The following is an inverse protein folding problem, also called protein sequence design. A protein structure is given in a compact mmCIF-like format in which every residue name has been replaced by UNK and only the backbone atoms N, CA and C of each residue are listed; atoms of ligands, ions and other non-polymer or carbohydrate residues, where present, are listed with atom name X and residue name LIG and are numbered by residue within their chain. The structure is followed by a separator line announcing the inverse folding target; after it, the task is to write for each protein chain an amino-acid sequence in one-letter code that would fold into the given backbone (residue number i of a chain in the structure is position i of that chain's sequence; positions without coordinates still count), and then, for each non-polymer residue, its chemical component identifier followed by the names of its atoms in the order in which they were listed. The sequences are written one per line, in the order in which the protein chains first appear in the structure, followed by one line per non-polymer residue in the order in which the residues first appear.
data_IF_523517160400
#
_entry.id   IF_523517160400
#
_cell.length_a   1.000
_cell.length_b   1.000
_cell.length_c   1.000
_cell.angle_alpha   90.00
_cell.angle_beta   90.00
_cell.angle_gamma   90.00
#
_symmetry.space_group_name_H-M   'P 1'
#
loop_
_entity.id
_entity.type
_entity.pdbx_description
1 polymer ?
#
# COMPACT_ATOMS: atom_id res chain seq x y z
N UNK A 1 -54.96 25.69 -23.27
CA UNK A 1 -54.95 26.34 -23.54
C UNK A 1 -54.55 27.75 -22.25
N UNK A 2 -53.37 28.46 -22.54
CA UNK A 2 -53.25 29.38 -21.85
C UNK A 2 -52.79 29.24 -19.89
N UNK A 3 -51.74 29.76 -20.13
CA UNK A 3 -50.99 31.09 -19.69
C UNK A 3 -51.67 31.68 -18.41
N UNK A 4 -51.60 32.09 -17.48
CA UNK A 4 -49.98 33.18 -16.81
C UNK A 4 -50.21 33.79 -15.75
N UNK A 5 -49.43 33.50 -14.64
CA UNK A 5 -48.66 34.36 -14.02
C UNK A 5 -49.53 35.76 -12.98
N UNK A 6 -49.37 36.36 -11.99
CA UNK A 6 -48.80 37.20 -11.68
C UNK A 6 -49.11 37.39 -9.85
N UNK A 7 -47.91 38.10 -9.46
CA UNK A 7 -46.92 39.02 -8.71
C UNK A 7 -46.21 39.20 -7.59
N UNK A 8 -44.75 38.83 -7.93
CA UNK A 8 -44.20 39.76 -7.52
C UNK A 8 -44.70 41.43 -6.47
N UNK A 9 -43.92 41.24 -5.92
CA UNK A 9 -44.07 42.62 -4.66
C UNK A 9 -42.75 42.68 -4.27
N UNK A 10 -41.90 43.82 -4.28
CA UNK A 10 -40.33 44.09 -3.66
C UNK A 10 -40.63 44.49 -1.87
N UNK A 11 -39.13 44.14 -1.47
CA UNK A 11 -38.63 45.34 -0.11
C UNK A 11 -37.39 44.59 0.52
N UNK A 12 -35.92 44.32 0.40
CA UNK A 12 -35.38 45.39 0.20
C UNK A 12 -35.11 46.28 2.37
N UNK A 13 -33.54 46.27 2.73
CA UNK A 13 -32.93 46.41 3.89
C UNK A 13 -32.77 45.54 4.89
N UNK A 14 -31.87 45.46 5.25
CA UNK A 14 -30.67 46.12 6.03
C UNK A 14 -29.64 45.04 6.81
N UNK A 15 -28.19 45.29 6.52
CA UNK A 15 -27.05 45.78 7.27
C UNK A 15 -27.35 45.49 8.51
N UNK A 16 -26.75 43.98 9.37
CA UNK A 16 -26.17 43.81 10.66
C UNK A 16 -24.55 42.95 10.78
N UNK A 17 -23.43 43.69 10.66
CA UNK A 17 -22.17 42.96 10.89
C UNK A 17 -22.62 42.37 12.58
N UNK A 18 -21.88 41.33 12.20
CA UNK A 18 -21.75 40.38 13.46
C UNK A 18 -20.41 39.68 13.09
N UNK A 19 -19.50 40.04 13.59
CA UNK A 19 -18.34 39.37 13.89
C UNK A 19 -18.05 38.92 15.20
N UNK A 20 -18.96 37.32 15.39
CA UNK A 20 -18.59 36.60 15.83
C UNK A 20 -17.11 35.46 15.64
N UNK A 21 -16.21 35.90 16.69
CA UNK A 21 -14.91 35.06 16.29
C UNK A 21 -15.53 33.60 17.08
N UNK A 22 -15.56 32.59 15.93
CA UNK A 22 -15.59 31.60 16.49
C UNK A 22 -13.84 30.85 16.99
N UNK A 23 -13.58 30.53 17.69
CA UNK A 23 -12.52 29.78 18.25
C UNK A 23 -12.90 28.53 17.26
N UNK A 24 -11.86 28.40 16.01
CA UNK A 24 -11.24 27.55 15.36
C UNK A 24 -10.45 26.50 16.65
N UNK A 25 -11.52 25.51 17.34
CA UNK A 25 -10.22 24.23 17.93
C UNK A 25 -10.24 23.38 16.74
N UNK A 26 -8.93 23.28 16.62
CA UNK A 26 -8.79 22.07 15.22
C UNK A 26 -9.37 20.61 15.52
N UNK A 27 -10.47 20.30 15.52
CA UNK A 27 -11.33 19.05 15.82
C UNK A 27 -11.79 18.93 14.57
N UNK A 28 -10.88 18.27 13.62
CA UNK A 28 -10.87 17.78 12.02
C UNK A 28 -12.16 16.73 12.05
N UNK A 29 -13.48 16.67 11.94
CA UNK A 29 -13.97 15.43 11.87
C UNK A 29 -14.69 15.80 10.25
N UNK A 30 -13.69 15.17 9.74
CA UNK A 30 -13.49 15.10 8.11
C UNK A 30 -15.22 14.10 7.81
N UNK A 31 -15.67 14.57 7.03
CA UNK A 31 -16.67 13.77 6.46
C UNK A 31 -16.46 12.79 5.27
N UNK A 32 -16.82 11.62 5.42
CA UNK A 32 -16.53 10.90 3.92
C UNK A 32 -16.77 11.32 2.78
N UNK A 33 -16.43 12.07 2.00
CA UNK A 33 -16.45 12.60 0.65
C UNK A 33 -15.86 11.80 0.58
N UNK A 34 -16.69 10.66 -1.09
CA UNK A 34 -16.28 9.82 -1.90
C UNK A 34 -15.10 10.58 -3.05
N UNK A 35 -13.67 10.03 -2.89
CA UNK A 35 -12.68 10.45 -3.38
C UNK A 35 -13.16 10.53 -4.95
N UNK A 36 -13.54 11.04 -5.68
CA UNK A 36 -13.36 11.43 -7.44
C UNK A 36 -12.25 11.03 -7.73
N UNK A 37 -11.64 10.57 -7.92
CA UNK A 37 -9.61 10.08 -8.57
C UNK A 37 -9.22 11.52 -9.22
N UNK A 38 -8.66 12.31 -8.62
CA UNK A 38 -8.27 13.43 -8.48
C UNK A 38 -7.02 13.72 -8.41
N UNK A 39 -5.73 12.91 -8.60
CA UNK A 39 -3.93 13.34 -8.83
C UNK A 39 -3.87 13.66 -7.13
N UNK A 40 -3.61 13.10 -6.84
CA UNK A 40 -3.22 13.40 -5.24
C UNK A 40 -2.23 11.78 -5.20
N UNK A 41 -0.84 11.64 -5.13
CA UNK A 41 0.12 11.27 -5.06
C UNK A 41 -0.61 9.63 -4.22
N UNK A 42 -0.78 9.03 -5.24
CA UNK A 42 -1.84 7.96 -4.57
C UNK A 42 -0.31 7.04 -4.08
N UNK A 43 -0.19 6.61 -2.51
CA UNK A 43 1.25 5.88 -2.08
C UNK A 43 1.57 4.45 -2.60
N UNK A 44 0.40 3.75 -3.16
CA UNK A 44 0.55 1.88 -3.85
C UNK A 44 0.04 2.65 -5.32
N UNK A 45 0.94 1.74 -6.39
CA UNK A 45 0.58 1.76 -7.43
C UNK A 45 -0.32 0.98 -8.08
N UNK A 46 -1.55 1.38 -8.99
CA UNK A 46 -2.18 1.66 -9.45
C UNK A 46 -2.29 -0.25 -9.58
N UNK A 47 -1.66 -1.41 -10.07
CA UNK A 47 -1.42 -2.57 -10.13
C UNK A 47 -1.74 -2.93 -8.71
N UNK A 48 -1.35 -2.54 -7.64
CA UNK A 48 -1.35 -3.06 -6.68
C UNK A 48 -3.13 -2.54 -5.74
N UNK A 49 -3.67 -1.94 -6.10
CA UNK A 49 -4.75 -1.36 -5.82
C UNK A 49 -5.72 -2.71 -6.91
N UNK A 50 -5.37 -2.36 -7.79
CA UNK A 50 -5.99 -3.34 -8.79
C UNK A 50 -6.03 -5.05 -8.01
N UNK A 51 -4.84 -5.37 -8.02
CA UNK A 51 -5.26 -6.74 -7.41
C UNK A 51 -5.53 -6.89 -5.94
N UNK A 52 -5.57 -5.95 -5.03
CA UNK A 52 -6.15 -6.03 -3.46
C UNK A 52 -7.68 -5.72 -4.02
N UNK A 53 -7.88 -4.95 -5.49
CA UNK A 53 -9.48 -5.25 -5.43
C UNK A 53 -10.03 -6.13 -5.91
N UNK A 54 -9.33 -7.09 -6.70
CA UNK A 54 -10.03 -8.53 -7.36
C UNK A 54 -9.56 -9.62 -6.12
N UNK A 55 -9.06 -9.33 -5.51
CA UNK A 55 -8.83 -10.15 -4.05
C UNK A 55 -10.04 -10.12 -3.03
N UNK A 56 -10.36 -8.93 -3.18
CA UNK A 56 -11.81 -8.18 -2.70
C UNK A 56 -13.07 -9.03 -3.24
N UNK A 57 -12.74 -8.81 -4.78
CA UNK A 57 -14.34 -9.00 -4.79
C UNK A 57 -14.01 -10.69 -5.23
N UNK A 58 -12.96 -11.36 -5.10
CA UNK A 58 -13.17 -12.68 -4.92
C UNK A 58 -13.52 -13.70 -4.23
N UNK A 59 -13.11 -12.72 -2.53
CA UNK A 59 -13.56 -13.64 -1.65
C UNK A 59 -14.65 -12.76 -0.65
N UNK A 60 -15.56 -11.57 -1.15
CA UNK A 60 -16.12 -10.81 -0.80
C UNK A 60 -17.58 -11.53 -0.67
N UNK A 61 -18.19 -12.34 -1.83
CA UNK A 61 -19.13 -13.63 -2.07
C UNK A 61 -19.60 -13.91 -0.25
N UNK A 62 -18.05 -14.65 0.26
CA UNK A 62 -18.44 -15.52 1.45
C UNK A 62 -18.65 -14.54 2.53
N UNK A 63 -18.25 -13.39 2.52
CA UNK A 63 -18.68 -11.92 3.63
C UNK A 63 -20.01 -11.50 3.41
N UNK A 64 -21.06 -11.13 5.10
CA UNK A 64 -22.07 -11.03 5.05
C UNK A 64 -21.94 -9.66 4.64
N UNK A 65 -23.54 -8.94 4.53
CA UNK A 65 -23.41 -7.62 4.39
C UNK A 65 -23.33 -6.68 5.76
N UNK A 66 -22.27 -5.75 4.95
CA UNK A 66 -21.49 -5.11 6.21
C UNK A 66 -20.43 -4.23 5.93
N UNK A 67 -19.61 -3.70 6.82
CA UNK A 67 -18.78 -3.15 6.84
C UNK A 67 -17.32 -3.63 7.32
N UNK A 68 -16.08 -4.17 6.99
CA UNK A 68 -14.90 -4.54 7.39
C UNK A 68 -13.61 -3.65 7.29
N UNK A 69 -13.43 -3.74 8.11
CA UNK A 69 -11.60 -3.23 8.67
C UNK A 69 -10.61 -4.58 8.17
N UNK A 70 -9.78 -4.19 7.03
CA UNK A 70 -8.52 -4.99 7.08
C UNK A 70 -7.38 -4.21 7.37
N UNK A 71 -6.43 -4.22 8.13
CA UNK A 71 -5.50 -3.73 8.35
C UNK A 71 -3.50 -4.40 8.35
N UNK A 72 -3.08 -3.71 7.35
CA UNK A 72 -1.92 -4.33 7.34
C UNK A 72 -0.62 -3.94 7.37
N UNK A 73 0.39 -4.41 8.29
CA UNK A 73 1.93 -4.10 8.32
C UNK A 73 3.06 -4.36 7.12
N UNK A 74 3.54 -3.42 6.81
CA UNK A 74 3.96 -4.12 5.64
C UNK A 74 5.52 -3.82 6.14
N UNK A 75 6.37 -4.51 6.01
CA UNK A 75 8.08 -4.56 6.41
C UNK A 75 8.42 -3.74 4.98
N UNK A 76 9.19 -3.13 4.80
CA UNK A 76 9.82 -2.51 3.57
C UNK A 76 11.19 -2.03 3.89
N UNK A 77 12.14 -2.77 3.17
CA UNK A 77 13.56 -2.34 2.83
C UNK A 77 14.38 -0.86 2.53
N UNK A 78 15.48 -0.20 2.50
CA UNK A 78 15.71 0.74 2.08
C UNK A 78 15.45 0.95 0.40
N UNK A 79 15.53 -0.02 -0.44
CA UNK A 79 15.08 -0.18 -1.60
C UNK A 79 14.42 0.03 -2.14
N UNK A 80 13.21 -0.49 -0.99
CA UNK A 80 11.32 0.12 -1.55
C UNK A 80 10.86 -1.23 -1.91
N UNK A 81 11.92 -2.93 -1.50
CA UNK A 81 11.30 -3.71 -1.52
C UNK A 81 10.63 -4.25 -0.16
N UNK A 82 8.89 -4.89 -0.26
CA UNK A 82 8.73 -5.51 0.82
C UNK A 82 9.11 -6.63 0.82
N UNK A 83 9.76 -6.85 2.26
CA UNK A 83 10.23 -8.11 2.72
C UNK A 83 9.13 -8.74 4.17
N UNK A 84 8.38 -7.89 4.67
CA UNK A 84 7.20 -8.79 5.15
C UNK A 84 6.00 -7.82 5.31
N UNK A 85 5.03 -9.04 5.46
CA UNK A 85 3.57 -8.43 5.53
C UNK A 85 2.77 -8.97 6.70
N UNK A 86 2.45 -8.59 7.45
CA UNK A 86 1.62 -9.02 8.54
C UNK A 86 0.25 -8.20 8.65
N UNK A 87 -1.06 -8.94 8.79
CA UNK A 87 -2.23 -8.59 8.75
C UNK A 87 -2.57 -8.45 10.05
N UNK A 88 -3.04 -7.00 10.24
CA UNK A 88 -3.50 -6.66 11.69
C UNK A 88 -4.96 -7.27 11.77
N UNK A 89 -5.07 -7.87 12.46
CA UNK A 89 -6.10 -8.05 13.33
C UNK A 89 -7.73 -8.85 12.82
N UNK A 90 -8.64 -9.43 13.57
CA UNK A 90 -9.28 -9.89 13.73
C UNK A 90 -9.81 -10.89 12.61
N UNK A 91 -9.27 -12.33 12.50
CA UNK A 91 -9.74 -13.23 10.99
C UNK A 91 -11.05 -13.78 11.14
N UNK A 92 -11.22 -12.42 9.79
CA UNK A 92 -12.44 -12.85 9.19
C UNK A 92 -12.26 -14.15 8.44
N UNK A 93 -12.98 -15.19 8.68
CA UNK A 93 -12.91 -16.40 8.21
C UNK A 93 -12.90 -16.83 6.71
N UNK A 94 -11.98 -16.12 5.90
CA UNK A 94 -11.76 -16.16 4.71
C UNK A 94 -10.24 -15.39 4.83
N UNK A 95 -9.46 -16.63 5.20
CA UNK A 95 -7.76 -16.49 5.24
C UNK A 95 -7.27 -16.83 3.50
N UNK A 96 -8.40 -17.29 2.61
CA UNK A 96 -7.62 -17.38 0.97
C UNK A 96 -7.85 -15.72 0.77
N UNK A 97 -8.89 -14.82 1.46
CA UNK A 97 -8.85 -13.25 1.03
C UNK A 97 -7.71 -12.83 1.23
N UNK A 98 -7.50 -12.99 2.76
CA UNK A 98 -6.25 -12.33 3.37
C UNK A 98 -4.79 -12.49 2.44
N UNK A 99 -4.82 -14.01 2.39
CA UNK A 99 -3.61 -14.52 1.90
C UNK A 99 -3.38 -14.21 0.54
N UNK A 100 -4.37 -13.88 -0.76
CA UNK A 100 -4.75 -13.18 -1.68
C UNK A 100 -4.03 -11.44 -1.54
N UNK A 101 -4.76 -10.86 -0.17
CA UNK A 101 -4.09 -9.51 -0.30
C UNK A 101 -2.59 -9.37 -0.11
N UNK A 102 -2.17 -10.27 0.69
CA UNK A 102 -0.96 -10.46 1.10
C UNK A 102 0.09 -10.62 0.09
N UNK A 103 -0.71 -11.81 -0.70
CA UNK A 103 0.57 -12.05 -2.00
C UNK A 103 0.42 -10.85 -2.78
N UNK A 104 -0.33 -10.05 -2.96
CA UNK A 104 -0.35 -8.67 -3.69
C UNK A 104 0.27 -7.36 -3.00
N UNK A 105 0.07 -7.22 -1.98
CA UNK A 105 1.19 -6.77 -1.18
C UNK A 105 2.60 -6.70 -1.22
N UNK A 106 2.79 -8.30 -0.70
CA UNK A 106 4.33 -8.81 -1.30
C UNK A 106 4.88 -8.38 -2.65
N UNK A 107 4.08 -8.40 -3.74
CA UNK A 107 4.74 -7.99 -4.88
C UNK A 107 4.88 -6.69 -5.11
N UNK A 108 4.20 -5.71 -4.43
CA UNK A 108 4.17 -4.38 -4.67
C UNK A 108 5.70 -3.46 -4.95
N UNK A 109 5.53 -2.54 -5.54
CA UNK A 109 7.11 -1.69 -5.06
C UNK A 109 6.67 -0.95 -4.71
N UNK A 110 7.23 -0.01 -3.61
CA UNK A 110 7.21 0.79 -2.84
C UNK A 110 8.09 2.22 -3.26
N UNK A 111 6.95 3.35 -3.92
CA UNK A 111 7.75 4.59 -4.50
C UNK A 111 8.77 4.81 -3.38
N UNK A 112 9.72 5.83 -3.69
CA UNK A 112 10.93 6.31 -3.10
C UNK A 112 10.22 7.34 -1.74
N UNK A 113 9.21 8.04 -1.95
CA UNK A 113 8.90 9.14 -1.25
C UNK A 113 8.39 8.85 0.18
N UNK A 114 7.98 7.00 -0.22
CA UNK A 114 7.25 6.16 1.25
C UNK A 114 8.96 6.01 2.51
N UNK A 115 9.59 5.62 1.52
CA UNK A 115 10.28 5.47 2.60
C UNK A 115 11.51 6.36 2.96
N UNK A 116 12.04 7.64 2.00
CA UNK A 116 12.46 8.80 2.25
C UNK A 116 12.02 9.83 3.43
N UNK A 117 10.51 9.47 3.46
CA UNK A 117 9.68 10.34 4.90
C UNK A 117 9.73 9.66 6.04
N UNK A 118 9.79 7.97 5.79
CA UNK A 118 10.53 7.40 6.80
C UNK A 118 11.67 7.69 7.61
N UNK A 119 12.78 7.75 6.85
CA UNK A 119 13.83 8.09 7.01
C UNK A 119 13.96 9.61 7.45
N UNK A 120 13.72 10.48 6.99
CA UNK A 120 13.08 11.85 7.38
C UNK A 120 12.42 12.56 9.14
N UNK A 121 11.45 11.45 9.18
CA UNK A 121 10.95 11.46 10.39
C UNK A 121 11.60 11.12 11.33
N UNK A 122 12.80 10.00 10.97
CA UNK A 122 13.71 9.44 11.90
C UNK A 122 14.93 10.39 12.21
N UNK A 123 15.08 11.09 10.97
CA UNK A 123 16.18 12.47 10.99
C UNK A 123 15.48 13.51 12.29
N UNK A 124 14.89 13.55 11.76
CA UNK A 124 13.95 14.56 12.73
C UNK A 124 13.41 14.32 14.28
N UNK A 125 13.56 13.30 14.35
CA UNK A 125 13.39 12.98 16.17
C UNK A 125 14.64 13.28 17.35
N UNK A 126 13.77 14.01 18.32
CA UNK A 126 15.18 15.35 18.85
C UNK A 126 15.37 13.54 19.80
N UNK A 127 16.76 13.50 19.73
CA UNK A 127 17.68 12.19 20.27
C UNK A 127 17.30 13.25 22.00
N UNK A 128 16.67 12.12 22.57
CA UNK A 128 17.40 13.20 24.19
C UNK A 128 18.40 12.68 24.43
N UNK A 129 18.80 14.12 25.17
CA UNK A 129 20.33 13.76 25.69
C UNK A 129 20.58 12.89 26.83
N UNK A 130 19.07 11.95 27.26
CA UNK A 130 19.49 10.84 28.45
C UNK A 130 20.13 9.77 27.33
N UNK A 131 20.18 9.39 25.99
CA UNK A 131 20.27 8.65 25.71
C UNK A 131 22.21 8.79 24.91
N UNK A 132 23.24 9.72 25.53
CA UNK A 132 24.30 9.82 25.64
C UNK A 132 25.18 8.85 26.51
N UNK A 133 24.69 8.04 27.43
CA UNK A 133 25.05 7.25 28.49
C UNK A 133 24.96 5.97 28.65
N UNK A 134 24.80 5.40 27.48
CA UNK A 134 24.15 3.89 26.90
C UNK A 134 25.40 3.59 25.71
N UNK A 135 26.90 3.28 25.77
CA UNK A 135 27.03 3.00 24.36
C UNK A 135 27.24 1.51 24.18
N UNK A 136 26.28 1.19 23.74
CA UNK A 136 26.07 -0.31 23.55
C UNK A 136 24.80 -0.69 22.67
N UNK A 137 23.56 -0.21 23.28
CA UNK A 137 22.19 -0.23 22.24
C UNK A 137 21.89 0.74 21.31
N UNK A 138 22.28 0.71 19.74
CA UNK A 138 21.47 1.38 18.99
C UNK A 138 20.15 0.77 18.60
N UNK A 139 19.25 1.38 19.65
CA UNK A 139 17.82 1.44 19.22
C UNK A 139 18.02 1.89 17.83
N UNK A 140 17.57 1.06 17.43
CA UNK A 140 17.29 1.85 15.36
C UNK A 140 15.52 1.91 15.29
N UNK A 141 15.31 3.13 15.82
CA UNK A 141 13.80 2.87 15.38
C UNK A 141 12.98 3.44 14.13
N UNK A 142 12.61 2.29 13.53
CA UNK A 142 11.98 1.97 11.90
C UNK A 142 11.10 3.10 11.76
N UNK A 143 11.32 3.90 10.65
CA UNK A 143 10.27 4.49 10.57
C UNK A 143 8.68 4.14 9.95
N UNK A 144 8.04 4.45 10.29
CA UNK A 144 6.49 4.52 10.40
C UNK A 144 5.28 5.38 9.82
N UNK A 145 4.83 5.02 7.93
CA UNK A 145 4.71 5.40 7.12
C UNK A 145 3.10 5.13 7.20
N UNK A 146 1.94 5.89 7.47
CA UNK A 146 0.31 5.27 7.31
C UNK A 146 0.08 5.77 5.80
N UNK A 147 -0.50 4.63 5.19
CA UNK A 147 -0.84 5.15 4.09
C UNK A 147 -2.45 5.32 3.71
N UNK A 148 -2.91 6.29 2.86
CA UNK A 148 -4.40 6.03 2.27
C UNK A 148 -5.12 5.28 2.44
N UNK A 149 -6.22 5.16 3.24
CA UNK A 149 -6.89 4.11 3.38
C UNK A 149 -7.77 3.61 1.72
N UNK A 150 -7.36 2.01 0.93
CA UNK A 150 -8.22 1.99 0.33
C UNK A 150 -10.03 1.25 0.71
N UNK A 151 -10.93 1.90 0.14
CA UNK A 151 -12.24 1.82 0.10
C UNK A 151 -12.39 0.97 -0.95
N UNK A 152 -13.10 -0.12 -1.12
CA UNK A 152 -13.88 -1.13 -2.10
C UNK A 152 -15.17 -1.41 -1.42
N UNK A 153 -15.87 -1.53 -2.38
CA UNK A 153 -17.45 -2.02 -2.18
C UNK A 153 -17.78 -3.11 -3.38
N UNK A 154 -17.93 -4.23 -2.71
CA UNK A 154 -18.33 -5.74 -3.31
C UNK A 154 -19.31 -6.42 -2.60
N UNK A 155 -20.19 -6.66 -3.84
CA UNK A 155 -21.47 -7.41 -3.19
C UNK A 155 -22.33 -6.96 -2.12
N UNK A 156 -22.81 -5.38 -2.00
CA UNK A 156 -23.50 -5.43 -0.55
C UNK A 156 -22.41 -5.67 0.54
N UNK A 157 -20.87 -5.05 0.63
CA UNK A 157 -20.08 -5.63 1.11
C UNK A 157 -19.40 -4.26 0.87
N UNK A 158 -18.64 -3.63 2.36
CA UNK A 158 -17.86 -2.48 2.09
C UNK A 158 -16.58 -2.99 2.83
N UNK A 159 -15.28 -3.15 1.77
CA UNK A 159 -14.24 -2.95 2.76
C UNK A 159 -12.92 -2.32 2.56
N UNK A 160 -12.70 -1.43 4.28
CA UNK A 160 -11.25 -0.45 4.11
C UNK A 160 -10.62 -1.16 4.70
N UNK A 161 -9.29 -1.03 3.58
CA UNK A 161 -7.98 -1.51 3.43
C UNK A 161 -7.21 -0.45 4.06
N UNK A 162 -6.59 -0.34 5.44
CA UNK A 162 -5.38 0.08 5.62
C UNK A 162 -4.25 -0.57 5.45
N UNK A 163 -3.18 0.14 5.03
CA UNK A 163 -2.06 -0.38 4.71
C UNK A 163 -1.02 0.57 5.77
N UNK A 164 -0.04 0.01 6.90
CA UNK A 164 1.10 0.97 7.31
C UNK A 164 2.11 -0.28 7.03
N UNK A 165 3.18 1.32 6.28
CA UNK A 165 4.40 0.96 6.03
C UNK A 165 5.46 0.91 7.14
N UNK A 166 6.78 -0.08 7.45
CA UNK A 166 7.28 -0.16 8.46
C UNK A 166 8.73 -0.05 7.44
N UNK A 167 9.58 0.85 7.61
CA UNK A 167 11.04 0.75 7.08
C UNK A 167 12.02 0.55 8.07
N UNK A 168 12.59 -1.17 7.92
CA UNK A 168 13.44 -1.48 8.58
C UNK A 168 15.00 -0.79 8.14
N UNK A 169 15.42 0.35 9.19
CA UNK A 169 16.54 0.77 9.32
C UNK A 169 17.94 0.21 9.91
N UNK A 170 17.33 -0.85 10.19
CA UNK A 170 17.95 -2.18 11.16
C UNK A 170 19.12 -2.43 10.18
N UNK A 171 20.34 -2.39 11.09
CA UNK A 171 21.66 -3.40 10.29
C UNK A 171 21.55 -4.46 10.63
N UNK A 172 20.58 -5.11 11.21
CA UNK A 172 20.30 -6.24 11.78
C UNK A 172 18.77 -6.53 10.97
N UNK A 173 18.81 -8.17 10.06
CA UNK A 173 18.04 -8.69 9.37
C UNK A 173 17.55 -7.91 8.07
N UNK A 174 18.28 -7.49 7.36
CA UNK A 174 18.56 -8.02 5.90
C UNK A 174 19.96 -8.03 5.69
N UNK A 175 21.25 -8.44 5.29
CA UNK A 175 22.57 -8.20 4.90
C UNK A 175 22.43 -8.19 3.17
N UNK A 176 23.50 -7.26 2.67
CA UNK A 176 22.94 -7.26 1.51
C UNK A 176 22.59 -8.51 0.72
N UNK A 177 23.12 -9.35 1.50
CA UNK A 177 22.82 -11.01 0.26
C UNK A 177 21.08 -10.93 0.87
N UNK A 178 20.71 -11.28 1.79
CA UNK A 178 19.10 -11.58 1.71
C UNK A 178 18.63 -10.37 0.66
N UNK A 179 18.90 -9.50 0.91
CA UNK A 179 18.13 -8.60 -0.08
C UNK A 179 18.12 -8.81 -1.66
N UNK A 180 19.40 -9.22 -1.85
CA UNK A 180 19.74 -9.46 -3.05
C UNK A 180 19.15 -11.05 -3.13
N UNK A 181 19.05 -12.15 -2.34
CA UNK A 181 17.78 -13.19 -2.53
C UNK A 181 16.67 -12.80 -2.89
N UNK A 182 16.06 -12.13 -1.73
CA UNK A 182 14.61 -11.48 -2.26
C UNK A 182 14.03 -11.41 -3.44
N UNK A 183 15.28 -10.71 -4.29
CA UNK A 183 15.11 -9.80 -5.37
C UNK A 183 15.14 -10.91 -6.23
N UNK A 184 16.55 -11.64 -6.27
CA UNK A 184 16.73 -12.76 -7.26
C UNK A 184 15.57 -14.20 -7.50
N UNK A 185 14.95 -13.78 -6.41
CA UNK A 185 13.60 -14.95 -5.99
C UNK A 185 12.72 -14.43 -7.25
N UNK A 186 12.34 -13.19 -7.17
CA UNK A 186 11.32 -12.95 -7.22
C UNK A 186 11.45 -12.81 -9.25
N UNK A 187 12.49 -12.22 -9.88
CA UNK A 187 13.36 -12.24 -10.80
C UNK A 187 13.38 -13.36 -11.15
N UNK A 188 13.73 -14.47 -10.42
CA UNK A 188 13.24 -15.98 -10.93
C UNK A 188 12.36 -16.30 -11.69
N UNK A 189 11.00 -15.53 -10.95
CA UNK A 189 9.58 -16.34 -11.36
C UNK A 189 9.34 -15.03 -12.33
N UNK A 190 9.80 -14.27 -12.33
CA UNK A 190 9.52 -13.39 -13.78
C UNK A 190 9.79 -13.57 -14.74
N UNK A 191 11.43 -14.20 -14.83
CA UNK A 191 11.90 -15.33 -15.72
C UNK A 191 11.37 -16.56 -16.25
N UNK A 192 11.04 -17.15 -15.26
CA UNK A 192 9.83 -18.35 -15.75
C UNK A 192 8.70 -17.87 -16.31
N UNK A 193 8.45 -16.65 -16.12
CA UNK A 193 6.82 -16.71 -16.66
C UNK A 193 7.34 -16.24 -18.14
N UNK A 194 8.22 -15.26 -18.48
CA UNK A 194 8.93 -15.07 -19.54
C UNK A 194 8.78 -16.04 -20.52
N UNK A 195 9.43 -17.06 -19.74
CA UNK A 195 10.23 -18.07 -21.04
C UNK A 195 8.85 -19.29 -20.51
N UNK A 196 8.11 -19.38 -20.02
CA UNK A 196 6.91 -20.17 -20.18
C UNK A 196 6.39 -19.52 -21.51
N UNK A 197 5.95 -18.31 -21.29
CA UNK A 197 5.32 -17.95 -22.65
C UNK A 197 5.89 -17.75 -24.04
N UNK A 198 7.57 -17.80 -23.72
CA UNK A 198 8.12 -17.74 -25.34
C UNK A 198 8.61 -19.52 -25.81
N UNK A 199 8.78 -20.07 -25.06
CA UNK A 199 9.27 -21.24 -24.74
C UNK A 199 8.66 -22.58 -25.10
N UNK A 200 7.32 -22.40 -24.45
CA UNK A 200 5.88 -23.47 -24.66
C UNK A 200 5.33 -23.60 -25.67
N UNK A 201 5.04 -24.86 -26.29
CA UNK A 201 5.36 -26.66 -25.91
C UNK A 201 6.65 -26.69 -26.61
N UNK A 202 7.78 -26.82 -26.18
CA UNK A 202 8.96 -27.46 -26.78
C UNK A 202 8.94 -28.60 -26.43
N UNK A 203 9.33 -29.49 -27.57
CA UNK A 203 9.55 -30.65 -27.48
C UNK A 203 10.86 -31.70 -26.73
N UNK A 204 11.94 -30.99 -26.22
CA UNK A 204 12.92 -30.42 -25.98
C UNK A 204 13.73 -30.95 -24.41
N UNK A 205 12.74 -31.70 -23.86
CA UNK A 205 12.57 -31.63 -22.51
C UNK A 205 12.90 -30.26 -21.39
N UNK A 206 12.48 -29.54 -21.82
CA UNK A 206 12.79 -28.40 -21.18
C UNK A 206 13.73 -27.81 -21.84
N UNK A 207 14.85 -28.42 -22.53
CA UNK A 207 16.13 -27.28 -22.67
C UNK A 207 16.58 -26.44 -22.80
N UNK A 208 15.33 -25.77 -23.61
CA UNK A 208 15.07 -24.19 -24.51
C UNK A 208 14.51 -23.33 -22.91
N UNK A 209 13.70 -23.81 -22.34
CA UNK A 209 13.13 -23.66 -21.39
C UNK A 209 14.50 -23.04 -20.07
N UNK A 210 15.35 -23.67 -19.67
CA UNK A 210 16.17 -23.49 -18.78
C UNK A 210 17.12 -22.98 -19.19
N UNK A 211 17.38 -23.21 -20.46
CA UNK A 211 18.58 -21.51 -20.99
C UNK A 211 17.88 -20.71 -21.14
N UNK A 212 16.38 -20.41 -21.50
CA UNK A 212 15.79 -19.04 -20.96
C UNK A 212 15.77 -18.54 -20.07
N UNK A 213 15.68 -19.10 -18.90
CA UNK A 213 15.34 -18.64 -17.76
C UNK A 213 16.90 -18.41 -17.06
N UNK A 214 18.05 -19.08 -17.10
CA UNK A 214 19.40 -19.07 -16.96
C UNK A 214 19.76 -17.52 -17.37
N UNK A 215 19.96 -17.49 -18.44
CA UNK A 215 19.70 -16.22 -19.63
C UNK A 215 19.41 -15.02 -18.68
N UNK A 216 17.65 -15.16 -18.63
CA UNK A 216 16.96 -14.30 -18.06
C UNK A 216 17.52 -13.94 -16.68
N UNK A 217 18.12 -14.69 -15.63
CA UNK A 217 18.60 -14.54 -14.77
C UNK A 217 19.82 -13.69 -14.34
N UNK A 218 20.71 -14.43 -15.32
CA UNK A 218 21.97 -13.80 -15.75
C UNK A 218 21.90 -12.05 -16.46
N UNK A 219 21.05 -12.06 -17.08
CA UNK A 219 21.04 -10.56 -17.41
C UNK A 219 20.27 -9.50 -16.43
N UNK A 220 19.81 -9.89 -15.32
CA UNK A 220 19.53 -9.11 -14.24
C UNK A 220 20.11 -9.72 -13.15
N UNK A 221 21.55 -10.00 -13.10
CA UNK A 221 22.43 -10.43 -12.30
C UNK A 221 22.03 -11.17 -11.14
N UNK A 222 21.63 -12.34 -11.24
CA UNK A 222 20.92 -13.10 -10.11
C UNK A 222 22.11 -14.90 -10.34
N UNK A 223 21.99 -15.17 -9.45
CA UNK A 223 22.86 -16.01 -9.82
C UNK A 223 21.74 -17.44 -9.90
N UNK A 224 22.17 -18.54 -11.33
CA UNK A 224 21.42 -18.99 -11.60
C UNK A 224 20.62 -20.33 -10.46
N UNK A 225 20.96 -20.63 -9.54
CA UNK A 225 20.55 -21.29 -8.26
C UNK A 225 19.83 -19.82 -7.15
N UNK A 226 19.70 -19.26 -7.59
CA UNK A 226 18.32 -18.43 -6.82
C UNK A 226 17.06 -19.10 -6.62
#
# INVERSE_FOLDING_TARGET
MRSRAVSMVFAVVTLCCGLGLIAAGCGASRPLTAIESGNSEQPLADSTISDLTTCVKNGAGDLKKGSYKLRFNVTVNKRGWVSDVEPEGLGLDVDAMEECMVGALKNMTVPPFVYQRAEEEQASQPISPQSRGHMGNVMVLGGVVPLVPILIVAAGVTIIIGVTIHVSTSTRDVTDEDGEKMRCKKVKQECIDYCSETTMPTPDYGWKFFNCKNECLERQGCPRDS
#
